data_IF_949938747373
#
_entry.id   IF_949938747373
#
_cell.length_a   1.000
_cell.length_b   1.000
_cell.length_c   1.000
_cell.angle_alpha   90.00
_cell.angle_beta   90.00
_cell.angle_gamma   90.00
#
_symmetry.space_group_name_H-M   'P 1'
#
loop_
_entity.id
_entity.type
_entity.pdbx_description
1 polymer ?
#
# COMPACT_ATOMS: atom_id res chain seq x y z
N UNK A 1 -17.53 -1.79 -0.80
CA UNK A 1 -18.01 -0.62 -1.10
C UNK A 1 -18.07 -0.02 -2.07
N UNK A 2 -19.04 0.68 -2.62
CA UNK A 2 -19.41 1.33 -4.33
C UNK A 2 -19.82 2.60 -3.94
N UNK A 3 -19.36 3.38 -4.98
CA UNK A 3 -19.38 5.07 -4.89
C UNK A 3 -20.58 4.95 -6.16
N UNK A 4 -21.34 6.33 -6.11
CA UNK A 4 -21.82 6.77 -7.08
C UNK A 4 -21.51 7.90 -7.53
N UNK A 5 -21.21 7.64 -8.93
CA UNK A 5 -20.70 8.84 -9.66
C UNK A 5 -21.03 9.97 -9.62
N UNK A 6 -22.34 9.71 -9.88
CA UNK A 6 -23.65 11.24 -9.53
C UNK A 6 -23.18 11.78 -8.56
N UNK A 7 -23.51 11.06 -7.22
CA UNK A 7 -22.82 11.46 -5.85
C UNK A 7 -21.41 12.45 -6.09
N UNK A 8 -20.74 11.59 -6.31
CA UNK A 8 -19.47 12.19 -6.42
C UNK A 8 -19.61 13.40 -7.17
N UNK A 9 -19.89 13.50 -8.53
CA UNK A 9 -20.01 14.58 -9.41
C UNK A 9 -20.86 16.01 -8.53
N UNK A 10 -21.98 15.55 -8.18
CA UNK A 10 -22.68 16.44 -7.52
C UNK A 10 -22.28 17.36 -6.47
N UNK A 11 -21.48 16.29 -5.35
CA UNK A 11 -20.68 17.28 -4.31
C UNK A 11 -19.30 18.17 -4.87
N UNK A 12 -18.89 17.68 -6.00
CA UNK A 12 -17.79 18.45 -6.36
C UNK A 12 -18.01 19.53 -7.00
N UNK A 13 -19.28 19.79 -7.35
CA UNK A 13 -19.87 20.96 -8.09
C UNK A 13 -20.47 21.75 -7.08
N UNK A 14 -20.74 21.25 -5.42
CA UNK A 14 -21.39 22.24 -4.73
C UNK A 14 -20.19 22.77 -4.23
N UNK A 15 -19.16 21.95 -3.62
CA UNK A 15 -17.98 22.48 -2.66
C UNK A 15 -16.72 21.42 -2.63
N UNK A 16 -16.21 21.76 -3.38
CA UNK A 16 -15.40 20.62 -3.98
C UNK A 16 -14.06 20.15 -2.43
N UNK A 17 -13.96 21.52 -2.07
CA UNK A 17 -12.88 21.85 -0.71
C UNK A 17 -13.72 21.00 0.40
N UNK A 18 -15.15 21.35 0.85
CA UNK A 18 -15.69 20.42 1.72
C UNK A 18 -15.90 19.22 1.15
N UNK A 19 -16.06 18.39 0.28
CA UNK A 19 -16.32 16.86 -0.20
C UNK A 19 -14.56 16.56 -0.20
N UNK A 20 -13.06 16.82 -0.68
CA UNK A 20 -12.41 16.22 0.58
C UNK A 20 -12.05 16.69 1.23
N UNK A 21 -12.49 17.23 2.30
CA UNK A 21 -11.84 17.61 4.00
C UNK A 21 -13.22 16.33 4.88
N UNK A 22 -14.34 16.10 4.04
CA UNK A 22 -15.22 15.02 4.44
C UNK A 22 -14.42 13.66 4.21
N UNK A 23 -13.73 13.04 3.09
CA UNK A 23 -13.07 12.01 2.31
C UNK A 23 -11.95 11.99 3.68
N UNK A 24 -10.93 12.80 3.83
CA UNK A 24 -10.29 12.43 4.71
C UNK A 24 -10.65 12.65 6.51
N UNK A 25 -11.87 13.19 6.47
CA UNK A 25 -12.02 13.12 7.90
C UNK A 25 -12.79 11.43 8.37
N UNK A 26 -13.42 10.84 7.34
CA UNK A 26 -13.80 9.77 6.90
C UNK A 26 -12.09 8.17 6.63
N UNK A 27 -11.34 8.91 6.39
CA UNK A 27 -10.29 8.31 6.59
C UNK A 27 -9.50 8.24 8.13
N UNK A 28 -9.62 9.68 8.30
CA UNK A 28 -9.02 9.47 10.08
C UNK A 28 -9.70 8.91 10.84
N UNK A 29 -10.78 8.81 10.61
CA UNK A 29 -12.27 7.61 11.61
C UNK A 29 -11.80 6.03 11.60
N UNK A 30 -10.86 5.61 10.10
CA UNK A 30 -10.81 4.70 10.00
C UNK A 30 -9.09 4.30 10.83
N UNK A 31 -8.45 5.05 10.49
CA UNK A 31 -7.51 5.20 11.51
C UNK A 31 -6.87 4.90 12.85
N UNK A 32 -8.18 5.68 13.46
CA UNK A 32 -8.02 5.94 14.83
C UNK A 32 -8.84 4.29 15.04
N UNK A 33 -9.81 3.56 14.40
CA UNK A 33 -10.75 2.53 14.41
C UNK A 33 -9.75 1.42 14.86
N UNK A 34 -8.51 1.09 13.80
CA UNK A 34 -7.76 0.60 13.31
C UNK A 34 -6.54 0.71 14.87
N UNK A 35 -6.46 1.87 15.22
CA UNK A 35 -5.41 2.25 16.16
C UNK A 35 -6.11 1.63 17.40
N UNK A 36 -7.05 1.71 17.89
CA UNK A 36 -7.76 1.18 18.78
C UNK A 36 -7.80 -0.14 18.99
N UNK A 37 -8.13 -1.06 18.18
CA UNK A 37 -8.20 -2.54 17.85
C UNK A 37 -6.72 -3.02 17.89
N UNK A 38 -5.08 -1.95 17.43
CA UNK A 38 -4.17 -2.58 17.25
C UNK A 38 -3.50 -2.62 19.40
N UNK A 39 -4.28 -1.23 19.90
CA UNK A 39 -4.26 -0.95 21.70
C UNK A 39 -4.80 -2.16 22.32
N UNK A 40 -5.72 -2.57 21.86
CA UNK A 40 -6.07 -4.25 22.83
C UNK A 40 -5.34 -5.25 22.84
N UNK A 41 -4.57 -5.76 21.57
CA UNK A 41 -3.66 -6.59 21.57
C UNK A 41 -2.59 -6.29 21.76
N UNK A 42 -1.93 -5.04 21.86
CA UNK A 42 -0.54 -5.00 22.48
C UNK A 42 -0.43 -5.78 23.96
N UNK A 43 -0.76 -5.84 24.43
CA UNK A 43 -0.59 -6.10 25.89
C UNK A 43 -0.76 -8.28 25.79
N UNK A 44 -1.21 -8.40 24.37
CA UNK A 44 -1.12 -9.75 23.80
C UNK A 44 0.28 -9.63 23.66
N UNK A 45 0.45 -9.15 22.74
CA UNK A 45 1.44 -9.10 21.21
C UNK A 45 1.55 -8.17 20.95
N UNK A 46 2.95 -7.14 20.69
CA UNK A 46 3.46 -5.80 20.54
C UNK A 46 3.52 -6.08 18.74
N UNK A 47 3.51 -6.93 18.18
CA UNK A 47 3.71 -7.22 16.84
C UNK A 47 2.19 -6.92 15.84
N UNK A 48 2.34 -5.95 14.74
CA UNK A 48 1.29 -5.65 14.04
C UNK A 48 1.51 -6.04 12.60
N UNK A 49 1.40 -6.96 11.81
CA UNK A 49 1.51 -7.39 10.52
C UNK A 49 0.84 -6.88 9.78
N UNK A 50 1.02 -6.11 8.89
CA UNK A 50 0.83 -5.07 8.33
C UNK A 50 0.73 -5.43 6.64
N UNK A 51 -0.07 -5.83 5.57
CA UNK A 51 -0.29 -6.11 4.46
C UNK A 51 -1.04 -5.86 3.42
N UNK A 52 -0.97 -5.69 2.67
CA UNK A 52 -1.49 -4.92 1.08
C UNK A 52 -0.73 -5.05 0.05
N UNK A 53 -1.54 -4.96 -1.45
CA UNK A 53 -0.82 -5.10 -2.73
C UNK A 53 -0.81 -3.52 -3.25
N UNK A 54 0.39 -3.54 -4.06
CA UNK A 54 0.91 -2.71 -4.29
C UNK A 54 0.11 -1.47 -4.67
N UNK A 55 0.04 0.09 -4.50
CA UNK A 55 -0.39 0.84 -4.60
C UNK A 55 -1.79 1.27 -3.36
N UNK A 56 -1.75 0.37 -2.43
CA UNK A 56 -2.79 0.76 -1.59
C UNK A 56 -2.75 1.56 -0.44
N UNK A 57 -1.27 2.47 -0.48
CA UNK A 57 -1.09 3.30 1.32
C UNK A 57 -0.99 2.35 1.94
N UNK A 58 -0.27 1.67 2.11
CA UNK A 58 0.06 0.95 3.34
C UNK A 58 1.26 1.58 4.13
N UNK A 59 1.94 2.68 3.54
CA UNK A 59 3.30 2.95 4.28
C UNK A 59 2.62 4.43 4.84
N UNK A 60 1.83 4.89 4.09
CA UNK A 60 1.29 6.48 5.27
C UNK A 60 0.24 6.04 5.83
N UNK A 61 -0.75 4.84 5.66
CA UNK A 61 -1.30 4.41 6.57
C UNK A 61 -0.69 4.06 7.78
N UNK A 62 0.57 3.49 7.60
CA UNK A 62 1.11 2.68 8.71
C UNK A 62 1.71 3.82 9.99
N UNK A 63 2.01 4.83 8.90
CA UNK A 63 2.88 6.36 9.84
C UNK A 63 1.33 6.84 10.73
N UNK A 64 0.28 6.96 9.88
CA UNK A 64 -0.87 7.68 10.42
C UNK A 64 -1.55 6.95 11.60
N UNK A 65 -1.94 5.57 11.46
CA UNK A 65 -1.63 4.18 12.75
C UNK A 65 -0.35 4.51 13.86
N UNK A 66 0.92 4.73 13.42
CA UNK A 66 1.77 4.77 14.40
C UNK A 66 1.59 6.13 14.86
N UNK A 67 0.85 7.42 14.51
CA UNK A 67 0.41 8.44 15.17
C UNK A 67 -0.15 8.59 16.17
N UNK A 68 -1.62 8.08 15.50
CA UNK A 68 -2.85 8.10 16.23
C UNK A 68 -2.45 6.63 17.87
N UNK A 69 -1.22 5.91 17.89
CA UNK A 69 -1.06 5.09 18.78
C UNK A 69 -0.08 5.57 19.77
N UNK A 70 0.68 6.80 19.56
CA UNK A 70 1.32 7.83 20.13
C UNK A 70 0.49 8.51 21.14
N UNK A 71 -0.97 9.08 20.23
CA UNK A 71 -1.67 9.54 20.90
C UNK A 71 -2.53 8.88 22.33
N UNK A 72 -2.41 7.52 22.08
CA UNK A 72 -3.05 6.44 23.64
C UNK A 72 -1.96 6.24 24.14
N UNK A 73 -0.49 7.08 24.23
CA UNK A 73 0.55 6.65 24.84
C UNK A 73 1.38 5.40 24.76
N UNK A 74 0.65 4.53 23.55
CA UNK A 74 1.91 3.74 22.67
C UNK A 74 2.32 3.92 21.73
N UNK A 75 4.13 3.66 21.97
CA UNK A 75 5.14 3.85 20.99
C UNK A 75 4.78 3.13 19.90
N UNK A 76 5.69 3.27 18.65
CA UNK A 76 5.72 2.29 17.68
C UNK A 76 6.70 2.40 16.70
N UNK A 77 7.33 1.47 16.58
CA UNK A 77 8.99 1.49 15.41
C UNK A 77 8.17 0.73 14.03
N UNK A 78 8.99 1.39 13.16
CA UNK A 78 8.29 0.53 11.45
C UNK A 78 9.69 -0.32 11.28
N UNK A 79 9.06 -1.88 10.99
CA UNK A 79 9.97 -2.73 10.22
C UNK A 79 9.67 -2.43 8.97
N UNK A 80 10.43 -2.69 7.39
CA UNK A 80 9.96 -2.77 6.47
C UNK A 80 10.37 -4.09 6.06
N UNK A 81 9.64 -5.04 5.15
CA UNK A 81 9.86 -6.50 4.79
C UNK A 81 10.98 -5.94 3.59
N UNK A 82 11.01 -4.67 2.54
CA UNK A 82 11.52 -4.91 1.93
C UNK A 82 13.05 -4.73 1.76
N UNK A 83 13.54 -4.33 3.49
CA UNK A 83 14.97 -4.36 4.02
C UNK A 83 15.85 -5.54 4.00
N UNK A 84 14.51 -6.99 4.42
CA UNK A 84 14.86 -8.86 4.09
C UNK A 84 14.80 -9.66 3.00
N UNK A 85 14.85 -8.18 1.50
CA UNK A 85 15.25 -9.44 0.36
C UNK A 85 16.38 -9.90 -0.03
N UNK A 86 16.84 -10.83 -0.30
CA UNK A 86 18.04 -11.66 -0.29
C UNK A 86 18.34 -10.81 -1.55
N UNK A 87 19.81 -10.87 -1.55
CA UNK A 87 20.77 -11.02 -2.48
C UNK A 87 20.68 -12.13 -3.44
N UNK A 88 20.43 -11.32 -5.01
CA UNK A 88 19.82 -12.03 -6.40
C UNK A 88 20.93 -12.40 -6.66
N UNK A 89 20.69 -14.69 -6.45
CA UNK A 89 21.09 -14.70 -7.41
C UNK A 89 20.46 -14.87 -8.88
N UNK A 90 21.28 -15.22 -9.86
CA UNK A 90 20.51 -15.37 -11.00
C UNK A 90 19.81 -16.24 -11.22
N UNK A 91 20.59 -17.22 -10.98
CA UNK A 91 20.93 -19.08 -10.77
C UNK A 91 19.67 -19.73 -10.11
N UNK A 92 19.35 -19.24 -8.98
CA UNK A 92 18.37 -19.59 -7.76
C UNK A 92 17.05 -18.59 -7.52
N UNK A 93 16.97 -17.54 -8.23
CA UNK A 93 15.78 -16.47 -8.22
C UNK A 93 14.69 -17.41 -8.61
N UNK A 94 13.67 -16.89 -8.02
CA UNK A 94 12.30 -17.15 -8.67
C UNK A 94 12.22 -16.66 -9.65
N UNK A 95 10.96 -17.29 -10.83
CA UNK A 95 10.91 -16.89 -11.93
C UNK A 95 9.28 -16.40 -12.17
N UNK A 96 9.61 -15.40 -13.16
CA UNK A 96 8.07 -15.23 -13.87
C UNK A 96 7.67 -16.69 -15.04
N UNK A 97 6.38 -16.98 -15.38
CA UNK A 97 6.13 -17.64 -16.55
C UNK A 97 7.13 -17.03 -17.83
N UNK A 98 7.11 -15.91 -18.00
CA UNK A 98 7.93 -15.31 -18.78
C UNK A 98 9.41 -15.32 -19.34
N UNK A 99 9.97 -15.89 -17.20
CA UNK A 99 11.14 -16.34 -17.71
C UNK A 99 12.46 -14.91 -16.68
N UNK A 100 11.96 -13.44 -16.63
CA UNK A 100 12.29 -13.17 -15.81
C UNK A 100 12.22 -13.06 -14.31
N UNK A 101 13.10 -12.49 -13.30
CA UNK A 101 13.10 -12.80 -11.70
C UNK A 101 11.58 -12.17 -11.54
N UNK A 102 10.91 -13.23 -10.52
CA UNK A 102 9.78 -12.81 -10.35
C UNK A 102 9.80 -12.64 -8.62
N UNK A 103 9.84 -11.06 -8.23
CA UNK A 103 10.08 -10.22 -7.29
C UNK A 103 8.89 -9.71 -6.37
N UNK A 104 7.45 -11.00 -7.01
CA UNK A 104 6.29 -10.68 -6.35
C UNK A 104 6.48 -12.08 -5.79
N UNK A 105 7.55 -12.79 -5.43
CA UNK A 105 7.41 -14.00 -4.95
C UNK A 105 7.71 -13.80 -3.22
N UNK A 106 7.48 -14.50 -2.48
CA UNK A 106 7.84 -14.32 -0.92
C UNK A 106 9.31 -15.11 -1.37
N UNK A 107 9.58 -15.93 -1.97
CA UNK A 107 11.30 -16.55 -1.82
C UNK A 107 12.27 -15.52 -2.23
N UNK A 108 11.45 -14.26 -2.64
CA UNK A 108 12.89 -13.70 -2.85
C UNK A 108 13.39 -12.56 -1.56
N UNK A 109 12.58 -13.32 -0.52
CA UNK A 109 12.70 -12.76 0.96
C UNK A 109 13.15 -13.72 1.98
N UNK A 110 13.93 -13.08 3.25
CA UNK A 110 14.60 -14.24 4.23
C UNK A 110 13.75 -14.13 5.22
N UNK A 111 12.77 -14.85 5.09
CA UNK A 111 11.65 -15.02 5.60
C UNK A 111 11.87 -15.84 7.20
N UNK A 112 13.18 -16.71 6.79
CA UNK A 112 13.35 -16.97 8.22
C UNK A 112 13.61 -16.18 9.05
N UNK A 113 14.70 -15.25 8.87
CA UNK A 113 15.07 -13.76 9.29
C UNK A 113 14.47 -12.97 9.97
N UNK A 114 13.27 -12.73 8.92
CA UNK A 114 12.43 -12.02 9.67
C UNK A 114 11.40 -12.38 10.59
N UNK A 115 11.06 -13.34 10.51
CA UNK A 115 10.41 -14.48 11.69
C UNK A 115 10.94 -14.24 12.56
N UNK A 116 12.71 -15.27 12.80
CA UNK A 116 12.94 -14.73 14.13
C UNK A 116 13.47 -13.24 14.72
N UNK A 117 13.16 -12.05 14.22
CA UNK A 117 13.22 -11.04 14.12
C UNK A 117 12.48 -10.58 15.18
N UNK A 118 11.39 -10.71 14.36
CA UNK A 118 9.61 -10.52 14.92
C UNK A 118 9.61 -10.94 16.22
N UNK A 119 9.96 -12.95 16.18
CA UNK A 119 10.03 -13.40 17.18
C UNK A 119 10.84 -13.03 18.60
N UNK A 120 11.73 -12.49 18.32
CA UNK A 120 12.83 -11.68 19.22
C UNK A 120 12.45 -10.64 19.93
N UNK A 121 11.81 -9.50 19.09
CA UNK A 121 11.34 -8.19 19.26
C UNK A 121 9.94 -8.54 20.06
N UNK A 122 8.89 -9.31 19.52
CA UNK A 122 8.18 -10.04 20.69
C UNK A 122 8.30 -10.54 22.22
N UNK A 123 9.98 -10.90 22.60
CA UNK A 123 9.96 -11.36 23.95
C UNK A 123 10.92 -9.90 24.46
N UNK A 124 11.37 -9.05 23.62
CA UNK A 124 11.88 -7.74 24.24
C UNK A 124 13.15 -8.08 24.08
N UNK A 125 13.66 -8.56 23.04
CA UNK A 125 15.04 -8.72 22.47
C UNK A 125 15.58 -7.94 21.32
N UNK A 126 17.02 -7.61 21.88
CA UNK A 126 17.43 -6.68 20.60
C UNK A 126 17.58 -7.33 19.40
N UNK A 127 17.20 -6.98 18.02
CA UNK A 127 17.60 -7.50 17.10
C UNK A 127 18.57 -6.51 15.94
N UNK A 128 19.21 -6.53 14.96
CA UNK A 128 19.69 -5.80 14.15
C UNK A 128 19.11 -6.16 12.79
N UNK A 129 18.39 -4.95 12.24
CA UNK A 129 18.09 -4.54 11.09
C UNK A 129 19.07 -5.12 9.67
N UNK A 130 18.79 -5.95 8.60
CA UNK A 130 19.51 -6.04 7.50
C UNK A 130 19.01 -4.82 6.54
N UNK A 131 19.68 -4.51 5.40
CA UNK A 131 19.31 -3.39 4.60
C UNK A 131 19.80 -4.24 3.39
N UNK A 132 18.88 -3.90 2.79
CA UNK A 132 18.49 -3.81 1.10
C UNK A 132 19.07 -2.90 0.19
N UNK A 133 19.51 -3.14 -0.78
CA UNK A 133 20.20 -1.97 -1.89
C UNK A 133 19.64 -2.09 -3.13
N UNK A 134 18.68 -1.80 -3.68
CA UNK A 134 17.57 -2.06 -4.49
C UNK A 134 18.26 -1.61 -5.85
N UNK A 135 19.31 -0.80 -6.08
CA UNK A 135 19.89 -0.79 -7.36
C UNK A 135 20.92 -1.42 -7.27
N UNK A 136 21.72 -2.27 -6.29
CA UNK A 136 22.31 -3.19 -6.83
C UNK A 136 21.71 -4.45 -6.02
N UNK A 137 20.99 -4.61 -5.67
CA UNK A 137 19.94 -6.15 -5.36
C UNK A 137 21.02 -6.99 -4.78
N UNK A 138 21.42 -6.09 -3.77
CA UNK A 138 22.48 -6.59 -2.66
C UNK A 138 22.00 -6.36 -1.11
N UNK A 139 21.64 -7.52 -0.16
CA UNK A 139 21.39 -7.70 1.01
C UNK A 139 23.01 -6.87 1.95
N UNK A 140 22.90 -6.21 2.54
CA UNK A 140 23.61 -6.14 3.70
C UNK A 140 23.60 -6.67 5.16
N UNK A 141 24.61 -7.52 5.03
CA UNK A 141 24.35 -8.37 6.84
C UNK A 141 23.66 -7.36 8.04
N UNK A 142 24.23 -8.08 9.19
CA UNK A 142 23.20 -7.57 10.51
C UNK A 142 24.14 -6.16 10.91
N UNK A 143 24.36 -5.53 9.69
CA UNK A 143 25.18 -4.28 10.23
C UNK A 143 24.04 -3.00 10.34
N UNK A 144 22.91 -2.95 10.25
CA UNK A 144 21.88 -1.78 10.50
C UNK A 144 21.72 -1.93 11.58
N UNK A 145 20.64 -0.80 11.88
CA UNK A 145 20.06 -0.28 13.01
C UNK A 145 19.77 -1.11 13.96
N UNK A 146 20.04 -1.20 15.38
CA UNK A 146 19.98 -1.73 16.74
C UNK A 146 18.40 -1.61 16.62
N UNK A 147 17.33 -2.27 17.09
CA UNK A 147 15.78 -2.41 17.28
C UNK A 147 15.46 -3.48 18.24
N UNK A 148 15.00 -2.56 19.54
CA UNK A 148 14.36 -3.01 20.42
C UNK A 148 13.01 -2.37 21.05
N UNK A 149 11.67 -3.03 21.55
CA UNK A 149 10.45 -2.79 21.93
C UNK A 149 10.78 -2.61 23.06
N UNK A 150 10.14 -1.02 23.96
CA UNK A 150 9.77 -0.89 25.18
C UNK A 150 8.73 -1.32 25.50
N UNK A 151 8.29 -1.42 26.95
CA UNK A 151 7.39 -1.98 27.29
C UNK A 151 5.91 -1.51 26.75
N UNK A 152 5.65 -0.35 26.14
CA UNK A 152 4.54 0.19 25.72
C UNK A 152 4.55 0.37 24.45
N UNK A 153 5.63 -0.38 23.60
CA UNK A 153 6.23 -0.22 21.97
C UNK A 153 5.42 -1.63 21.08
N UNK A 154 4.98 -0.75 20.16
CA UNK A 154 4.69 -2.13 19.00
C UNK A 154 6.01 -1.89 17.69
N UNK A 155 6.18 -2.77 17.39
CA UNK A 155 6.61 -3.19 15.45
C UNK A 155 5.58 -3.14 14.56
N UNK A 156 5.22 -2.38 13.73
CA UNK A 156 4.57 -2.20 12.37
C UNK A 156 5.29 -3.09 11.76
N UNK A 157 5.26 -4.43 11.29
CA UNK A 157 5.36 -5.03 10.21
C UNK A 157 5.19 -4.72 9.29
N UNK A 158 5.98 -4.15 8.05
CA UNK A 158 4.88 -3.47 6.87
C UNK A 158 5.37 -4.07 5.57
N UNK A 159 4.75 -5.23 4.89
CA UNK A 159 5.12 -5.78 3.48
C UNK A 159 4.23 -6.00 2.68
N UNK A 160 4.27 -6.95 1.38
CA UNK A 160 3.32 -7.17 0.76
C UNK A 160 3.52 -8.85 0.79
N UNK A 161 4.32 -9.49 1.87
CA UNK A 161 4.06 -10.99 2.33
C UNK A 161 3.95 -10.62 3.95
N UNK A 162 3.82 -9.57 4.89
CA UNK A 162 3.14 -10.08 6.04
C UNK A 162 2.19 -10.68 6.85
N UNK A 163 1.13 -10.96 5.70
CA UNK A 163 0.24 -12.15 6.05
C UNK A 163 0.51 -13.93 6.03
N UNK A 164 1.51 -13.70 5.21
CA UNK A 164 1.86 -15.34 4.44
C UNK A 164 1.99 -15.99 5.91
N UNK A 165 1.78 -17.23 5.54
CA UNK A 165 1.59 -18.61 6.66
C UNK A 165 2.93 -18.04 7.39
N UNK A 166 4.28 -18.01 6.55
CA UNK A 166 5.58 -18.39 7.49
C UNK A 166 5.74 -17.23 7.76
N UNK A 167 5.20 -16.33 8.21
CA UNK A 167 5.17 -15.06 8.95
C UNK A 167 4.44 -15.56 10.19
N UNK A 168 3.28 -15.70 9.58
CA UNK A 168 1.82 -15.71 10.72
C UNK A 168 2.90 -16.67 11.66
N UNK A 169 3.35 -18.21 11.47
CA UNK A 169 3.86 -19.20 12.70
C UNK A 169 4.50 -18.36 13.83
N UNK A 170 5.53 -17.63 12.99
CA UNK A 170 6.35 -17.14 13.95
C UNK A 170 5.73 -15.73 15.20
N UNK A 171 4.61 -15.60 15.21
CA UNK A 171 4.10 -14.60 15.83
C UNK A 171 2.31 -15.08 15.36
N UNK A 172 2.20 -15.82 16.18
CA UNK A 172 0.47 -16.54 16.10
C UNK A 172 -0.15 -15.57 16.77
N UNK A 173 -0.22 -15.00 17.91
CA UNK A 173 -0.71 -13.81 18.72
C UNK A 173 -0.85 -12.50 17.54
N UNK A 174 0.25 -12.18 16.67
CA UNK A 174 0.32 -10.56 16.49
C UNK A 174 -1.20 -10.15 15.81
N UNK A 175 -1.31 -8.73 15.64
CA UNK A 175 -2.49 -8.45 15.13
C UNK A 175 -2.38 -7.92 13.62
N UNK A 176 -3.45 -8.89 12.95
CA UNK A 176 -3.25 -8.85 11.35
C UNK A 176 -4.19 -7.83 10.76
N UNK A 177 -3.62 -6.34 9.98
CA UNK A 177 -4.32 -5.98 9.19
C UNK A 177 -3.65 -5.71 7.58
N UNK A 178 -5.09 -5.84 6.95
CA UNK A 178 -4.98 -5.87 5.71
C UNK A 178 -5.14 -4.63 5.10
N UNK A 179 -4.70 -3.79 4.32
CA UNK A 179 -5.13 -2.40 3.43
C UNK A 179 -5.13 -3.05 1.89
N UNK A 180 -6.23 -2.43 1.69
CA UNK A 180 -6.34 -2.52 -0.13
C UNK A 180 -7.26 -1.36 -0.32
N UNK A 181 -6.98 -0.69 -1.50
CA UNK A 181 -8.35 -0.02 -2.29
C UNK A 181 -9.47 -1.07 -2.90
N UNK A 182 -10.24 -0.63 -2.30
CA UNK A 182 -11.44 -1.87 -2.47
C UNK A 182 -12.60 -1.63 -3.10
N UNK A 183 -12.95 -0.25 -3.06
CA UNK A 183 -14.50 0.60 -3.59
C UNK A 183 -14.54 0.37 -4.60
N UNK A 184 -15.63 0.27 -5.32
CA UNK A 184 -15.64 0.90 -6.79
C UNK A 184 -16.24 1.81 -7.35
N UNK A 185 -16.94 2.53 -8.47
CA UNK A 185 -17.40 3.58 -8.69
C UNK A 185 -18.36 2.79 -9.63
N UNK A 186 -19.63 3.16 -8.94
CA UNK A 186 -20.63 2.59 -10.52
C UNK A 186 -21.48 3.91 -10.56
N UNK A 187 -22.34 3.91 -11.59
CA UNK A 187 -23.51 4.54 -12.17
C UNK A 187 -24.45 4.53 -11.97
N UNK A 188 -25.69 4.72 -12.05
CA UNK A 188 -26.90 4.93 -11.85
C UNK A 188 -28.02 3.68 -11.76
N UNK A 189 -27.27 3.16 -12.71
CA UNK A 189 -27.88 1.56 -12.75
C UNK A 189 -27.03 0.59 -11.68
N UNK A 190 -26.09 1.07 -10.97
CA UNK A 190 -25.26 0.10 -10.73
C UNK A 190 -24.32 -0.65 -11.14
N UNK A 191 -23.68 -0.15 -12.28
CA UNK A 191 -22.91 -0.77 -13.61
C UNK A 191 -21.79 -0.28 -13.01
N UNK A 192 -20.63 -1.40 -13.02
CA UNK A 192 -19.09 -0.68 -12.47
C UNK A 192 -18.31 -0.20 -13.42
N UNK A 193 -17.88 1.36 -13.27
CA UNK A 193 -17.51 1.88 -14.27
C UNK A 193 -16.14 2.74 -13.82
N UNK A 194 -15.56 2.53 -12.68
CA UNK A 194 -14.30 2.26 -12.09
C UNK A 194 -13.76 1.70 -10.97
N UNK A 195 -12.78 0.50 -11.26
CA UNK A 195 -12.35 -0.57 -10.44
C UNK A 195 -11.60 -0.27 -9.46
N UNK A 196 -11.41 -0.88 -8.46
CA UNK A 196 -10.20 -0.47 -7.76
C UNK A 196 -9.11 -0.86 -7.60
N UNK A 197 -9.05 -2.03 -8.94
CA UNK A 197 -7.55 -2.09 -9.63
C UNK A 197 -7.22 -0.88 -10.17
N UNK A 198 -8.22 -0.48 -11.05
CA UNK A 198 -7.42 0.60 -11.79
C UNK A 198 -7.72 1.95 -10.74
N UNK A 199 -7.67 2.35 -9.15
CA UNK A 199 -7.44 3.19 -8.54
C UNK A 199 -5.60 2.77 -8.37
N UNK A 200 -5.63 1.71 -7.57
CA UNK A 200 -4.22 1.49 -7.53
C UNK A 200 -3.07 1.57 -8.53
N UNK A 201 -3.39 0.77 -9.70
CA UNK A 201 -2.87 1.69 -11.15
C UNK A 201 -3.12 3.26 -11.18
N UNK A 202 -3.34 3.69 -11.16
CA UNK A 202 -3.48 4.97 -10.72
C UNK A 202 -2.65 5.62 -10.14
N UNK A 203 -2.60 5.59 -8.75
CA UNK A 203 -1.87 5.85 -7.40
C UNK A 203 -0.31 5.44 -8.04
N UNK A 204 0.11 4.22 -8.82
CA UNK A 204 1.23 3.65 -8.86
C UNK A 204 2.00 4.07 -9.97
N UNK A 205 1.32 4.15 -11.39
CA UNK A 205 1.62 4.84 -12.06
C UNK A 205 2.57 6.39 -11.75
N UNK A 206 1.25 7.06 -11.05
CA UNK A 206 1.53 8.68 -10.81
C UNK A 206 2.95 8.76 -9.45
N UNK A 207 2.82 7.58 -8.71
CA UNK A 207 4.07 7.79 -7.67
C UNK A 207 5.41 7.30 -8.13
N UNK A 208 5.25 6.29 -9.39
CA UNK A 208 6.23 5.68 -9.90
C UNK A 208 6.86 6.83 -11.17
N UNK A 209 6.03 7.56 -11.61
CA UNK A 209 6.57 8.74 -12.47
C UNK A 209 7.13 9.59 -11.64
N UNK A 210 6.71 10.49 -10.48
CA UNK A 210 6.75 11.00 -10.13
C UNK A 210 8.23 10.79 -8.97
N UNK A 211 8.35 10.04 -8.72
CA UNK A 211 9.72 9.35 -7.33
C UNK A 211 10.47 8.73 -7.84
N UNK A 212 9.92 7.48 -8.95
CA UNK A 212 11.09 6.38 -9.17
C UNK A 212 11.49 6.80 -11.04
N UNK A 213 11.31 8.08 -11.41
CA UNK A 213 11.43 8.43 -13.05
C UNK A 213 11.40 6.84 -13.84
N UNK A 214 10.02 6.47 -13.50
CA UNK A 214 9.23 5.13 -14.08
C UNK A 214 8.63 5.47 -14.99
N UNK A 215 8.98 5.20 -16.86
CA UNK A 215 7.76 6.04 -17.83
C UNK A 215 6.38 5.08 -17.62
N UNK A 216 5.20 5.68 -17.61
CA UNK A 216 3.60 5.11 -17.54
C UNK A 216 3.92 3.68 -18.09
N UNK A 217 4.40 3.41 -19.59
CA UNK A 217 4.38 2.70 -20.20
C UNK A 217 5.08 1.23 -19.51
N UNK A 218 6.46 1.52 -18.60
CA UNK A 218 7.05 0.30 -18.02
C UNK A 218 6.46 0.35 -16.89
N UNK A 219 5.42 0.97 -16.09
CA UNK A 219 4.74 0.66 -14.53
C UNK A 219 3.53 -0.09 -15.66
N UNK A 220 3.11 -0.04 -16.54
CA UNK A 220 1.72 -0.86 -17.42
C UNK A 220 2.34 -2.15 -17.46
N UNK A 221 3.47 -2.00 -18.26
CA UNK A 221 4.36 -3.35 -18.86
C UNK A 221 4.49 -4.46 -17.00
N UNK A 222 5.28 -3.91 -15.83
CA UNK A 222 4.85 -4.56 -14.90
C UNK A 222 3.57 -5.36 -14.06
N UNK A 223 2.56 -4.29 -14.45
CA UNK A 223 1.16 -4.70 -13.68
C UNK A 223 0.58 -5.62 -13.81
N UNK A 224 0.97 -6.68 -14.83
CA UNK A 224 0.24 -7.69 -15.45
C UNK A 224 0.98 -8.61 -14.04
N UNK A 225 2.38 -8.64 -13.70
CA UNK A 225 3.46 -9.51 -12.97
C UNK A 225 3.02 -8.84 -11.58
N UNK A 226 2.62 -7.81 -11.30
CA UNK A 226 1.86 -7.37 -9.87
C UNK A 226 0.57 -7.85 -9.40
N UNK A 227 0.06 -7.90 -10.52
CA UNK A 227 -1.50 -8.35 -10.41
C UNK A 227 -1.44 -10.09 -10.17
N UNK A 228 -0.32 -10.96 -11.10
CA UNK A 228 -0.36 -12.15 -11.31
C UNK A 228 0.26 -12.50 -9.13
N UNK A 229 1.52 -11.87 -8.49
CA UNK A 229 2.12 -11.97 -7.98
C UNK A 229 0.77 -11.56 -6.27
N UNK A 230 -0.32 -10.49 -6.70
CA UNK A 230 -0.89 -10.20 -5.65
C UNK A 230 -2.26 -11.55 -5.10
N UNK A 231 -2.75 -12.09 -6.31
CA UNK A 231 -3.73 -12.85 -6.98
C UNK A 231 -3.09 -14.50 -5.67
N UNK A 232 -1.63 -14.59 -5.89
CA UNK A 232 -0.71 -16.06 -6.33
C UNK A 232 -0.55 -15.64 -4.72
N UNK A 233 0.22 -14.42 -4.14
CA UNK A 233 0.87 -14.52 -3.12
C UNK A 233 0.13 -13.50 -1.43
N UNK A 234 -0.54 -13.05 -2.41
CA UNK A 234 -1.32 -11.93 -1.07
C UNK A 234 -3.02 -12.06 -0.97
N UNK A 235 -3.34 -12.15 -1.69
CA UNK A 235 -4.99 -12.13 -1.83
C UNK A 235 -5.36 -13.40 -0.75
N UNK A 236 -4.77 -14.44 -0.99
CA UNK A 236 -5.05 -16.06 -0.57
C UNK A 236 -4.69 -15.59 1.14
N UNK A 237 -4.43 -14.47 1.72
CA UNK A 237 -3.86 -14.32 3.19
C UNK A 237 -5.00 -13.28 3.68
N UNK A 238 -5.44 -12.76 2.89
CA UNK A 238 -6.43 -11.25 3.46
C UNK A 238 -7.56 -11.56 4.14
N UNK A 239 -8.04 -12.92 4.37
CA UNK A 239 -9.12 -13.50 5.09
C UNK A 239 -8.59 -13.76 6.51
N UNK A 240 -7.58 -13.93 6.75
CA UNK A 240 -6.84 -13.76 8.27
C UNK A 240 -6.56 -12.98 9.07
N UNK A 241 -6.66 -11.78 8.41
CA UNK A 241 -6.66 -10.59 9.02
C UNK A 241 -7.78 -10.39 10.02
N UNK A 242 -7.57 -9.36 11.29
CA UNK A 242 -8.15 -9.15 12.37
C UNK A 242 -8.64 -8.17 11.83
N UNK A 243 -8.36 -6.64 11.06
CA UNK A 243 -8.91 -6.14 10.39
C UNK A 243 -9.28 -5.96 9.23
N UNK A 244 -9.87 -5.66 7.90
CA UNK A 244 -9.71 -5.22 6.56
C UNK A 244 -9.72 -3.82 6.62
N UNK A 245 -8.77 -3.24 6.37
CA UNK A 245 -9.06 -1.50 5.97
C UNK A 245 -8.61 -0.94 4.10
N UNK A 246 -10.56 -0.30 4.18
CA UNK A 246 -10.19 -0.10 3.23
C UNK A 246 -9.84 1.23 2.63
N UNK A 247 -8.73 2.15 2.05
CA UNK A 247 -7.81 2.77 1.69
C UNK A 247 -8.33 3.43 0.55
N UNK A 248 -9.10 3.01 0.36
CA UNK A 248 -10.39 4.01 -0.88
C UNK A 248 -10.96 5.64 -0.16
N UNK A 249 -10.80 6.20 -1.36
CA UNK A 249 -11.33 7.91 -0.77
C UNK A 249 -12.56 8.23 -2.23
N UNK A 250 -13.64 8.43 -1.55
CA UNK A 250 -14.99 8.69 -3.01
C UNK A 250 -13.88 9.55 -3.80
N UNK A 251 -13.23 10.81 -3.65
CA UNK A 251 -12.81 12.13 -4.34
C UNK A 251 -11.43 11.54 -4.99
N UNK A 252 -11.45 10.16 -4.85
CA UNK A 252 -9.61 9.73 -5.26
C UNK A 252 -10.06 10.29 -7.00
N UNK A 253 -10.56 9.61 -7.78
CA UNK A 253 -10.40 9.40 -8.90
C UNK A 253 -10.63 10.91 -9.36
N UNK A 254 -11.32 11.78 -9.30
CA UNK A 254 -11.37 13.21 -9.40
C UNK A 254 -10.05 13.94 -9.34
N UNK A 255 -9.29 13.74 -8.09
CA UNK A 255 -8.02 14.31 -7.73
C UNK A 255 -6.77 13.24 -8.52
N UNK A 256 -6.75 12.09 -8.53
CA UNK A 256 -5.81 11.39 -9.44
C UNK A 256 -5.83 11.54 -11.15
N UNK A 257 -6.96 11.82 -11.37
CA UNK A 257 -6.91 12.35 -13.51
C UNK A 257 -6.34 13.08 -13.57
N UNK A 258 -5.90 14.38 -12.52
CA UNK A 258 -5.03 15.39 -13.16
C UNK A 258 -3.56 14.97 -13.47
N UNK A 259 -3.00 13.75 -13.40
CA UNK A 259 -1.83 13.06 -13.02
C UNK A 259 -1.73 12.05 -14.12
N UNK A 260 -2.97 11.31 -13.84
CA UNK A 260 -2.45 9.69 -14.86
C UNK A 260 -3.21 9.82 -16.31
N UNK A 261 -4.29 11.15 -16.29
CA UNK A 261 -4.42 10.93 -18.00
C UNK A 261 -3.00 11.80 -19.03
N UNK A 262 -2.15 12.73 -18.67
CA UNK A 262 -1.45 13.03 -19.32
C UNK A 262 -0.28 11.57 -19.75
N UNK A 263 -0.32 10.72 -18.71
CA UNK A 263 0.69 9.63 -18.37
C UNK A 263 0.18 8.59 -19.27
N UNK A 264 -0.99 8.60 -19.02
CA UNK A 264 -2.59 7.57 -20.28
C UNK A 264 -1.57 7.64 -21.41
N UNK A 265 -1.97 8.93 -22.06
CA UNK A 265 -1.99 9.70 -23.31
C UNK A 265 -0.61 9.59 -23.65
N UNK A 266 0.41 9.80 -22.91
CA UNK A 266 1.49 9.41 -23.77
C UNK A 266 2.08 7.91 -24.16
N UNK A 267 1.38 7.30 -23.63
CA UNK A 267 1.54 5.47 -23.61
C UNK A 267 1.56 5.24 -25.28
N UNK A 268 2.27 4.85 -26.22
CA UNK A 268 2.26 4.41 -27.50
C UNK A 268 1.23 3.50 -28.09
N UNK A 269 0.42 3.28 -28.87
CA UNK A 269 -0.71 2.89 -29.07
C UNK A 269 -0.26 1.00 -29.38
N UNK A 270 0.79 0.66 -29.91
CA UNK A 270 1.74 -0.70 -29.64
C UNK A 270 2.01 -1.00 -28.46
N UNK A 271 1.82 -0.55 -27.48
CA UNK A 271 2.50 -0.91 -26.31
C UNK A 271 1.69 -2.16 -25.65
N UNK A 272 2.37 -2.85 -24.76
CA UNK A 272 1.62 -4.08 -23.93
C UNK A 272 0.42 -3.33 -23.19
N UNK A 273 -0.17 -3.55 -23.32
CA UNK A 273 -1.78 -3.43 -22.18
C UNK A 273 -2.41 -2.08 -22.94
N UNK A 274 -1.99 -1.46 -23.85
CA UNK A 274 -2.83 -0.25 -24.30
C UNK A 274 -4.58 -0.18 -24.65
N UNK A 275 -4.54 -1.58 -25.02
CA UNK A 275 -6.29 -1.53 -24.41
C UNK A 275 -6.77 -1.75 -23.19
N UNK A 276 -6.17 -1.99 -22.04
CA UNK A 276 -6.62 -1.34 -20.69
C UNK A 276 -6.34 0.11 -20.76
N UNK A 277 -5.79 1.17 -20.87
CA UNK A 277 -6.19 2.27 -20.93
C UNK A 277 -7.02 2.89 -22.02
N UNK A 278 -7.49 2.35 -22.75
CA UNK A 278 -8.92 2.68 -23.70
C UNK A 278 -9.93 2.64 -22.96
N UNK A 279 -9.81 1.19 -21.81
CA UNK A 279 -11.08 1.17 -20.92
C UNK A 279 -10.96 2.52 -19.81
N UNK A 280 -9.64 2.77 -19.39
CA UNK A 280 -9.72 3.64 -18.48
C UNK A 280 -9.90 5.50 -18.72
N UNK A 281 -9.38 5.73 -20.11
CA UNK A 281 -9.28 7.21 -20.09
C UNK A 281 -10.68 7.83 -20.41
N UNK A 282 -11.66 6.71 -20.93
CA UNK A 282 -13.21 7.35 -21.31
C UNK A 282 -13.80 7.24 -19.54
N UNK A 283 -13.17 6.34 -18.98
CA UNK A 283 -13.96 6.31 -17.81
C UNK A 283 -13.59 7.62 -16.80
N UNK A 284 -12.41 7.90 -16.99
CA UNK A 284 -12.07 8.88 -16.53
C UNK A 284 -12.77 10.62 -17.05
N UNK A 285 -13.24 10.37 -18.05
CA UNK A 285 -13.73 11.32 -18.71
C UNK A 285 -15.07 11.77 -17.59
N UNK A 286 -15.73 10.81 -17.83
CA UNK A 286 -17.14 10.84 -16.52
C UNK A 286 -17.02 11.39 -15.21
N UNK A 287 -15.69 11.64 -14.54
CA UNK A 287 -15.07 12.31 -13.45
C UNK A 287 -14.94 13.75 -13.87
N UNK A 288 -15.86 14.57 -13.29
CA UNK A 288 -15.39 15.98 -12.38
C UNK A 288 -14.36 16.23 -11.72
N UNK A 289 -13.27 17.27 -12.19
CA UNK A 289 -11.90 16.67 -11.30
C UNK A 289 -11.71 18.09 -10.24
N UNK A 290 -11.11 17.48 -9.72
CA UNK A 290 -10.58 18.45 -8.16
C UNK A 290 -9.25 19.02 -8.01
N UNK A 291 -9.02 20.12 -7.89
CA UNK A 291 -7.62 20.93 -7.83
C UNK A 291 -6.68 20.11 -6.90
N UNK A 292 -5.77 19.34 -6.80
CA UNK A 292 -4.96 18.62 -5.56
C UNK A 292 -4.57 19.82 -4.83
N UNK A 293 -4.78 20.97 -4.90
CA UNK A 293 -4.27 21.42 -3.83
C UNK A 293 -5.14 21.73 -2.80
N UNK A 294 -6.21 20.91 -2.97
CA UNK A 294 -7.24 21.26 -1.98
C UNK A 294 -7.38 20.06 -0.82
N UNK A 295 -6.20 19.29 -1.63
CA UNK A 295 -5.89 18.38 -0.44
C UNK A 295 -5.22 18.43 0.81
N UNK A 296 -5.42 18.47 1.58
CA UNK A 296 -4.28 18.54 3.31
C UNK A 296 -2.68 18.11 3.25
N UNK A 297 -1.83 18.82 3.37
CA UNK A 297 -0.34 17.80 3.50
C UNK A 297 -0.58 16.55 4.33
N UNK A 298 -1.27 16.53 5.27
CA UNK A 298 -1.43 15.13 6.16
C UNK A 298 -2.25 13.99 4.78
N UNK A 299 -2.76 14.51 3.89
CA UNK A 299 -3.98 13.55 3.33
C UNK A 299 -3.09 12.00 2.70
N UNK A 300 -3.54 10.81 2.49
CA UNK A 300 -3.24 9.38 2.06
C UNK A 300 -2.53 9.65 0.54
N UNK A 301 -3.58 10.53 0.08
CA UNK A 301 -3.39 10.32 -1.25
C UNK A 301 -1.88 11.34 -1.55
N UNK A 302 -1.46 12.22 -0.61
CA UNK A 302 0.03 12.92 -1.08
C UNK A 302 1.13 11.77 -1.08
N UNK A 303 1.04 10.71 -0.83
CA UNK A 303 2.34 9.48 -0.88
C UNK A 303 2.02 9.57 -2.27
N UNK A 304 1.24 9.39 -2.92
CA UNK A 304 1.31 9.52 -4.80
C UNK A 304 1.61 10.79 -5.19
N UNK A 305 1.35 11.75 -5.33
CA UNK A 305 0.90 13.43 -6.35
C UNK A 305 2.15 14.06 -5.20
N UNK A 306 2.50 13.74 -4.68
CA UNK A 306 4.27 14.66 -3.00
C UNK A 306 2.88 15.56 -2.51
N UNK A 307 3.76 16.26 -2.18
CA UNK A 307 3.60 17.86 -1.27
C UNK A 307 2.96 17.52 0.46
N UNK A 308 2.92 15.86 0.84
CA UNK A 308 2.88 15.80 1.74
C UNK A 308 4.05 16.02 3.06
N UNK A 309 3.51 15.78 4.42
CA UNK A 309 4.62 15.65 5.09
C UNK A 309 5.12 14.46 5.49
N UNK A 310 4.47 13.37 5.19
CA UNK A 310 5.11 12.12 5.36
C UNK A 310 6.49 11.75 4.70
N UNK A 311 7.77 11.58 4.41
CA UNK A 311 8.78 11.00 3.91
C UNK A 311 9.12 9.64 3.77
N UNK A 312 9.24 9.20 2.49
CA UNK A 312 9.09 7.47 2.00
C UNK A 312 10.43 7.09 1.51
#
# INVERSE_FOLDING_TARGET
MSYQIQEINRRIQADPKEFVDACDAAYAEKIERAARAIAENVRTCPIVLLSGPSGSGKTTTAMKIAEALRGMGIGSQSLAMDDYFRTVNPRTAPRTPEGDIDFESPACLDMDLLGKHLNALARGEEIHLPRYNFVTRVQSGPIGRPMRLGKDEVVVCEGIHALNDDIAAYCPDAFRLYISARSVVVDGDGQEIFKGTWMRLLRRLVRDSNFRGTPAAATLDMWANVRRGEKRFISPFKERANLMFDSSFPCEVSIMKNFAEPLLEAVPEGAERYAEIRSILPALERFETIDPALLAPESMLREFIGGGVYSY
#
